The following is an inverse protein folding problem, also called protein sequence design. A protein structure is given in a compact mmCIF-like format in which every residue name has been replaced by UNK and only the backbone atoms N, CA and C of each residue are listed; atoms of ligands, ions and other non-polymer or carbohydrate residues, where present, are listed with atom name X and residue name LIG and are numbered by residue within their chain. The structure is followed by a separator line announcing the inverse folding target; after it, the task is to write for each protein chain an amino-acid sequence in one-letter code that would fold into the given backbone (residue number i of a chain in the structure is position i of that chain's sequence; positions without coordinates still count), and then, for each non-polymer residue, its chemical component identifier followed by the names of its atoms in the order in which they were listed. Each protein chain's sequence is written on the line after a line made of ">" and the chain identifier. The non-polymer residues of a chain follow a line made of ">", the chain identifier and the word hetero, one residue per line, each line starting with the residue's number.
data_IF_290750167218
#
_entry.id   IF_290750167218
#
_cell.length_a   1.000
_cell.length_b   1.000
_cell.length_c   1.000
_cell.angle_alpha   90.00
_cell.angle_beta   90.00
_cell.angle_gamma   90.00
#
_symmetry.space_group_name_H-M   'P 1'
#
loop_
_entity.id
_entity.type
_entity.pdbx_description
1 polymer ?
#
# COMPACT_ATOMS: atom_id res chain seq x y z
N UNK A 1 -10.62 -8.46 -4.21
CA UNK A 1 -9.11 -7.93 -3.44
C UNK A 1 -8.98 -7.75 -2.91
N UNK A 2 -8.32 -7.91 -1.58
CA UNK A 2 -7.92 -8.22 0.31
C UNK A 2 -7.51 -6.90 0.22
N UNK A 3 -8.39 -6.08 0.68
CA UNK A 3 -7.64 -4.91 1.49
C UNK A 3 -6.94 -5.57 2.94
N UNK A 4 -5.64 -4.58 2.48
CA UNK A 4 -4.47 -4.88 3.97
C UNK A 4 -4.66 -4.10 5.08
N UNK A 5 -4.96 -2.76 4.49
CA UNK A 5 -5.35 -1.64 5.90
C UNK A 5 -6.38 -0.22 5.38
N UNK A 6 -6.27 0.00 6.37
CA UNK A 6 -7.49 1.53 6.04
C UNK A 6 -6.74 2.60 6.91
N UNK A 7 -6.40 3.63 6.95
CA UNK A 7 -6.49 4.58 7.66
C UNK A 7 -6.70 6.18 6.84
N UNK A 8 -6.98 7.09 7.83
CA UNK A 8 -7.01 8.39 7.20
C UNK A 8 -7.58 8.03 6.15
N UNK A 9 -9.26 7.86 5.80
CA UNK A 9 -9.57 7.65 4.14
C UNK A 9 -8.80 6.89 3.40
N UNK A 10 -7.61 6.27 3.54
CA UNK A 10 -6.91 5.91 2.55
C UNK A 10 -6.97 4.50 2.50
N UNK A 11 -7.47 3.64 1.31
CA UNK A 11 -7.46 2.02 1.27
C UNK A 11 -6.48 1.09 0.72
N UNK A 12 -5.69 0.36 0.99
CA UNK A 12 -4.81 -0.27 0.48
C UNK A 12 -4.75 -1.49 0.29
N UNK A 13 -4.67 -2.16 -0.76
CA UNK A 13 -4.80 -3.48 -1.48
C UNK A 13 -3.74 -3.92 -2.28
N UNK A 14 -3.55 -5.23 -1.85
CA UNK A 14 -2.57 -6.24 -2.76
C UNK A 14 -3.24 -6.97 -3.20
N UNK A 15 -2.90 -7.24 -4.68
CA UNK A 15 -3.41 -8.06 -6.02
C UNK A 15 -2.61 -8.86 -5.91
N UNK A 16 -3.25 -10.28 -6.03
CA UNK A 16 -2.48 -11.58 -6.11
C UNK A 16 -1.07 -11.22 -7.61
N UNK A 17 -0.21 -12.11 -7.76
CA UNK A 17 0.64 -11.93 -8.21
C UNK A 17 0.41 -12.66 -10.03
N UNK A 18 -0.32 -13.01 -9.96
CA UNK A 18 -1.25 -14.06 -11.36
C UNK A 18 -1.45 -13.28 -12.17
N UNK A 19 -2.06 -11.74 -11.53
CA UNK A 19 -2.78 -10.47 -12.29
C UNK A 19 -1.68 -9.12 -12.22
N UNK A 20 -0.61 -9.09 -11.46
CA UNK A 20 0.51 -8.26 -10.92
C UNK A 20 1.41 -8.96 -11.53
N UNK A 21 2.23 -7.38 -11.86
CA UNK A 21 3.43 -7.85 -12.04
C UNK A 21 4.62 -6.92 -11.53
N UNK A 22 6.20 -7.41 -11.40
CA UNK A 22 7.06 -6.33 -10.76
C UNK A 22 7.27 -5.08 -11.41
N UNK A 23 8.02 -4.53 -11.11
CA UNK A 23 7.91 -4.44 -8.85
C UNK A 23 7.24 -4.29 -8.32
N UNK A 24 7.38 -4.96 -7.14
CA UNK A 24 6.43 -5.13 -6.17
C UNK A 24 5.69 -4.26 -5.74
N UNK A 25 4.32 -4.06 -5.51
CA UNK A 25 3.68 -2.65 -4.96
C UNK A 25 2.43 -2.96 -4.27
N UNK A 26 1.53 -1.76 -3.84
CA UNK A 26 0.30 -1.76 -3.34
C UNK A 26 -0.89 -0.67 -4.33
N UNK A 27 -1.81 -0.72 -4.30
CA UNK A 27 -2.73 0.05 -4.67
C UNK A 27 -3.30 0.75 -3.62
N UNK A 28 -3.28 2.08 -3.45
CA UNK A 28 -4.07 2.77 -2.49
C UNK A 28 -5.17 3.59 -3.21
N UNK A 29 -6.30 3.83 -2.55
CA UNK A 29 -7.49 4.53 -2.99
C UNK A 29 -7.90 5.79 -1.81
N UNK A 30 -8.01 6.78 -2.45
CA UNK A 30 -8.62 7.70 -1.41
C UNK A 30 -9.56 8.65 -2.07
N UNK A 31 -10.93 8.77 -1.93
CA UNK A 31 -11.57 9.54 -2.46
C UNK A 31 -11.67 9.32 -4.22
N UNK A 32 -11.64 9.77 -5.06
CA UNK A 32 -11.61 9.67 -6.35
C UNK A 32 -10.31 9.38 -6.68
N UNK A 33 -9.38 9.44 -6.07
CA UNK A 33 -7.96 8.86 -6.55
C UNK A 33 -7.97 7.32 -6.11
N UNK A 34 -6.79 7.11 -7.04
CA UNK A 34 -5.70 5.35 -6.78
C UNK A 34 -4.44 5.97 -7.63
N UNK A 35 -3.72 4.93 -6.87
CA UNK A 35 -2.30 5.02 -6.92
C UNK A 35 -1.84 3.86 -6.99
N UNK A 36 -0.80 3.48 -7.84
CA UNK A 36 -0.54 1.96 -7.65
C UNK A 36 1.18 2.50 -7.19
N UNK A 37 1.96 2.30 -6.33
CA UNK A 37 3.41 2.29 -5.70
C UNK A 37 3.90 1.90 -5.09
N UNK A 38 5.59 1.86 -5.35
CA UNK A 38 5.97 0.49 -5.53
C UNK A 38 6.54 0.62 -3.71
N UNK A 39 6.48 -0.86 -3.38
CA UNK A 39 6.73 -1.35 -1.93
C UNK A 39 8.13 -0.55 -1.52
N UNK A 40 9.29 -0.66 -2.37
CA UNK A 40 10.71 -0.73 -2.13
C UNK A 40 10.80 1.41 -1.56
N UNK A 41 10.52 1.92 -3.07
CA UNK A 41 10.96 3.03 -2.93
C UNK A 41 9.85 3.89 -2.50
N UNK A 42 8.63 3.91 -2.49
CA UNK A 42 7.31 4.79 -2.02
C UNK A 42 7.21 5.63 -3.37
N UNK A 43 7.62 5.43 -4.72
CA UNK A 43 7.34 6.18 -6.00
C UNK A 43 6.23 5.84 -6.48
N UNK A 44 5.30 6.55 -7.01
CA UNK A 44 4.24 5.94 -7.56
C UNK A 44 4.71 5.74 -9.23
N UNK A 45 4.31 4.43 -9.07
CA UNK A 45 3.86 3.42 -10.49
C UNK A 45 2.81 4.27 -11.70
N UNK A 46 1.61 4.01 -11.26
CA UNK A 46 0.55 4.41 -12.09
C UNK A 46 -0.29 5.38 -11.21
N UNK A 47 -1.31 6.19 -12.08
CA UNK A 47 -2.20 6.82 -10.78
C UNK A 47 -1.52 7.99 -10.21
N UNK A 48 -2.54 8.41 -9.63
CA UNK A 48 -2.13 9.78 -8.36
C UNK A 48 -2.86 9.34 -7.74
N UNK A 49 -2.36 10.55 -6.17
CA UNK A 49 -3.06 10.74 -4.60
C UNK A 49 -2.30 11.95 -4.65
N UNK A 50 -3.44 12.72 -3.95
CA UNK A 50 -3.03 13.84 -3.42
C UNK A 50 -1.72 14.16 -2.59
N UNK A 51 -0.91 14.96 -2.16
CA UNK A 51 0.40 14.89 -1.43
C UNK A 51 0.35 14.47 -0.24
N UNK A 52 -1.02 15.07 0.48
CA UNK A 52 -1.00 14.47 1.81
C UNK A 52 -1.28 13.06 1.73
N UNK A 53 -2.03 12.59 1.08
CA UNK A 53 -2.77 11.17 1.33
C UNK A 53 -1.35 10.26 0.91
N UNK A 54 -0.47 11.02 -0.13
CA UNK A 54 0.72 10.16 -0.59
C UNK A 54 1.92 10.29 0.32
N UNK A 55 2.16 10.91 1.07
CA UNK A 55 2.82 11.27 2.56
C UNK A 55 2.57 10.37 3.19
N UNK A 56 0.94 10.01 3.55
CA UNK A 56 0.98 9.74 4.55
C UNK A 56 0.85 7.79 4.08
N UNK A 57 0.74 7.83 3.08
CA UNK A 57 1.08 6.03 2.46
C UNK A 57 2.65 5.46 2.49
N UNK A 58 3.42 6.77 2.24
CA UNK A 58 5.16 6.53 2.35
C UNK A 58 5.40 6.29 3.96
N UNK A 59 4.74 7.07 4.48
CA UNK A 59 4.57 6.50 6.18
C UNK A 59 4.80 5.49 6.38
N UNK A 60 3.96 4.45 5.86
CA UNK A 60 2.85 3.60 6.18
C UNK A 60 3.89 2.21 5.71
N UNK A 61 4.70 2.88 4.19
CA UNK A 61 4.92 1.74 3.37
C UNK A 61 6.40 1.61 3.89
N UNK A 62 7.31 2.88 4.71
CA UNK A 62 8.23 2.77 5.64
C UNK A 62 8.24 1.85 6.59
N UNK A 63 7.22 1.99 7.71
CA UNK A 63 6.62 1.11 8.49
C UNK A 63 6.70 -0.40 8.00
N UNK A 64 5.92 -0.58 7.15
CA UNK A 64 5.67 -2.12 7.05
C UNK A 64 6.50 -2.66 5.67
N UNK A 65 7.46 -2.07 5.48
CA UNK A 65 8.20 -2.42 4.00
C UNK A 65 8.27 -4.25 3.87
N UNK A 66 8.98 -4.69 4.94
CA UNK A 66 9.53 -5.71 5.56
C UNK A 66 8.41 -7.26 4.99
N UNK A 67 7.24 -6.55 5.70
CA UNK A 67 6.16 -7.27 5.81
C UNK A 67 5.31 -7.12 4.87
N UNK A 68 5.39 -6.73 4.12
CA UNK A 68 4.58 -6.39 2.53
C UNK A 68 5.45 -7.05 1.63
N UNK A 69 6.75 -6.81 1.52
CA UNK A 69 7.56 -7.71 0.59
C UNK A 69 7.25 -8.88 0.90
N UNK A 70 6.86 -9.58 2.88
CA UNK A 70 6.84 -10.87 2.61
C UNK A 70 5.61 -11.19 1.84
N UNK A 71 4.60 -10.62 1.98
CA UNK A 71 3.29 -10.89 1.31
C UNK A 71 3.70 -10.85 -0.05
N UNK A 72 4.03 -10.23 -0.70
CA UNK A 72 4.05 -10.05 -2.30
C UNK A 72 4.85 -11.59 -2.58
N UNK A 73 5.93 -11.51 -1.94
CA UNK A 73 6.92 -13.09 -2.02
C UNK A 73 5.69 -14.30 -1.71
N UNK A 74 5.42 -14.11 -1.01
CA UNK A 74 4.81 -15.72 -0.29
C UNK A 74 3.24 -15.79 -0.79
N UNK A 75 2.63 -14.20 -1.29
CA UNK A 75 0.99 -14.72 -1.59
C UNK A 75 0.32 -14.77 -0.93
N UNK A 76 0.30 -14.81 0.67
CA UNK A 76 -0.09 -15.06 1.57
C UNK A 76 -0.60 -13.64 2.47
N UNK A 77 -1.53 -12.89 1.95
CA UNK A 77 -2.23 -11.93 2.43
C UNK A 77 -2.73 -11.80 4.24
N UNK A 78 -2.38 -10.53 4.45
CA UNK A 78 -3.35 -10.24 5.74
C UNK A 78 -3.42 -9.05 6.31
N UNK A 79 -4.04 -8.48 7.26
CA UNK A 79 -4.44 -7.37 7.53
C UNK A 79 -3.23 -6.69 8.35
N UNK A 80 -2.58 -5.48 8.04
CA UNK A 80 -1.72 -4.76 8.22
C UNK A 80 -2.07 -3.66 9.29
N UNK A 81 -1.37 -3.77 10.38
CA UNK A 81 -1.88 -2.15 11.22
C UNK A 81 -1.44 -1.10 10.42
N UNK A 82 -2.58 -0.25 10.69
CA UNK A 82 -3.07 1.19 10.00
C UNK A 82 -2.06 1.94 10.58
N UNK A 83 -1.96 3.08 10.17
CA UNK A 83 -0.90 4.04 10.54
C UNK A 83 -1.47 4.71 11.48
N UNK A 84 -3.15 5.09 11.70
CA UNK A 84 -3.11 6.04 12.54
C UNK A 84 -3.19 5.52 14.36
N UNK A 85 -3.11 3.80 14.03
CA UNK A 85 -2.80 3.05 15.37
C UNK A 85 -1.23 3.25 15.82
N UNK A 86 -0.51 2.88 14.22
CA UNK A 86 0.74 2.96 14.68
C UNK A 86 1.49 4.69 15.91
N UNK A 87 0.47 5.49 15.48
CA UNK A 87 1.11 6.63 15.80
C UNK A 87 0.55 7.04 17.49
N UNK A 88 -0.04 5.88 17.91
CA UNK A 88 -0.94 6.29 19.17
C UNK A 88 0.33 5.47 20.25
#
# INVERSE_FOLDING_TARGET
>A
MPSISMFYGITIYMHFLASEHNPSHVHAYYGGYNATIIIATGEILEGELPNNALKLVREWLKIHRDELQQMWDTQEFRKITPLDEEER
#
